data_IF_311189845876
#
_entry.id   IF_311189845876
#
_cell.length_a   1.000
_cell.length_b   1.000
_cell.length_c   1.000
_cell.angle_alpha   90.00
_cell.angle_beta   90.00
_cell.angle_gamma   90.00
#
_symmetry.space_group_name_H-M   'P 1'
#
loop_
_entity.id
_entity.type
_entity.pdbx_description
1 polymer ?
#
# COMPACT_ATOMS: atom_id res chain seq x y z
N UNK A 1 -5.65 23.53 13.81
CA UNK A 1 -4.85 22.94 12.94
C UNK A 1 -3.74 24.28 12.71
N UNK A 2 -2.34 23.89 12.82
CA UNK A 2 -1.66 24.33 12.85
C UNK A 2 -0.99 24.93 11.09
N UNK A 3 -0.33 25.89 10.55
CA UNK A 3 -0.49 25.91 9.54
C UNK A 3 0.79 25.23 8.70
N UNK A 4 1.69 23.95 9.96
CA UNK A 4 2.64 23.40 9.41
C UNK A 4 1.57 21.82 8.62
N UNK A 5 0.69 21.70 9.66
CA UNK A 5 -0.17 20.44 9.30
C UNK A 5 -1.19 21.22 7.72
N UNK A 6 -1.47 22.11 7.60
CA UNK A 6 -1.82 22.45 6.02
C UNK A 6 -1.21 22.04 5.06
N UNK A 7 0.27 22.68 4.90
CA UNK A 7 0.56 22.52 3.86
C UNK A 7 1.27 21.00 3.50
N UNK A 8 1.24 20.14 5.07
CA UNK A 8 1.34 18.54 4.41
C UNK A 8 0.23 18.04 3.79
N UNK A 9 -0.68 18.51 4.41
CA UNK A 9 -2.06 17.82 4.11
C UNK A 9 -1.91 18.04 2.33
N UNK A 10 -2.13 18.97 2.04
CA UNK A 10 -1.81 19.82 0.44
C UNK A 10 -1.10 19.26 -0.46
N UNK A 11 -0.22 18.96 0.02
CA UNK A 11 1.38 17.75 -0.68
C UNK A 11 0.57 16.58 -0.69
N UNK A 12 0.08 15.99 0.47
CA UNK A 12 -0.39 14.81 0.47
C UNK A 12 -1.56 14.76 -1.03
N UNK A 13 -2.44 15.67 -0.42
CA UNK A 13 -3.61 15.94 -1.79
C UNK A 13 -2.59 15.55 -3.23
N UNK A 14 -2.21 16.66 -3.64
CA UNK A 14 -1.48 16.94 -4.63
C UNK A 14 -0.85 15.36 -5.34
N UNK A 15 0.15 15.01 -4.51
CA UNK A 15 0.55 13.67 -4.74
C UNK A 15 -0.48 12.27 -4.56
N UNK A 16 -1.75 12.55 -4.38
CA UNK A 16 -2.48 11.37 -4.63
C UNK A 16 -3.35 12.13 -6.19
N UNK A 17 -3.70 13.26 -6.33
CA UNK A 17 -4.21 13.85 -7.27
C UNK A 17 -3.49 13.39 -8.76
N UNK A 18 -2.09 13.69 -8.31
CA UNK A 18 -1.11 13.18 -9.21
C UNK A 18 -1.09 11.73 -9.99
N UNK A 19 -0.62 10.91 -8.91
CA UNK A 19 -1.24 9.16 -8.69
C UNK A 19 -2.43 9.05 -9.61
N UNK A 20 -3.41 9.47 -9.35
CA UNK A 20 -4.88 9.12 -10.21
C UNK A 20 -4.95 9.50 -11.02
N UNK A 21 -4.44 10.82 -11.89
CA UNK A 21 -3.95 11.28 -13.22
C UNK A 21 -3.01 10.20 -13.89
N UNK A 22 -2.46 9.99 -13.48
CA UNK A 22 -1.37 8.61 -14.09
C UNK A 22 -1.85 7.16 -14.30
N UNK A 23 -2.77 6.87 -13.59
CA UNK A 23 -3.44 5.80 -12.92
C UNK A 23 -4.97 6.10 -14.44
N UNK A 24 -5.50 7.22 -14.21
CA UNK A 24 -6.61 7.11 -15.54
C UNK A 24 -5.79 7.53 -17.08
N UNK A 25 -4.57 7.43 -17.11
CA UNK A 25 -3.60 7.67 -18.87
C UNK A 25 -3.55 6.28 -18.68
N UNK A 26 -2.94 5.89 -17.86
CA UNK A 26 -2.52 4.14 -17.63
C UNK A 26 -3.97 3.59 -18.18
N UNK A 27 -5.06 3.74 -17.79
CA UNK A 27 -5.72 2.97 -18.20
C UNK A 27 -6.65 3.22 -19.50
N UNK A 28 -6.26 4.30 -19.73
CA UNK A 28 -7.16 4.73 -21.23
C UNK A 28 -5.99 4.36 -22.48
N UNK A 29 -4.78 4.35 -22.27
CA UNK A 29 -3.65 3.21 -22.84
C UNK A 29 -4.08 2.05 -22.80
N UNK A 30 -3.78 1.38 -21.42
CA UNK A 30 -4.49 -0.17 -21.75
C UNK A 30 -5.93 -0.41 -22.06
N UNK A 31 -6.89 0.45 -22.72
CA UNK A 31 -8.19 0.73 -23.38
C UNK A 31 -8.27 0.54 -24.45
N UNK A 32 -7.19 1.37 -25.23
CA UNK A 32 -6.86 1.65 -26.65
C UNK A 32 -5.99 0.77 -27.21
N UNK A 33 -5.10 0.00 -26.41
CA UNK A 33 -4.12 -0.75 -27.06
C UNK A 33 -4.92 -2.35 -26.95
N UNK A 34 -5.86 -2.59 -25.87
CA UNK A 34 -6.32 -4.69 -25.70
C UNK A 34 -7.14 -4.23 -25.54
N UNK A 35 -8.43 -2.91 -25.48
CA UNK A 35 -9.82 -3.22 -25.86
C UNK A 35 -10.50 -4.26 -24.92
N UNK A 36 -11.03 -5.04 -25.16
CA UNK A 36 -11.52 -6.05 -24.90
C UNK A 36 -11.50 -7.55 -24.79
N UNK A 37 -9.87 -7.55 -24.37
CA UNK A 37 -9.32 -9.17 -24.89
C UNK A 37 -8.91 -9.60 -23.99
N UNK A 38 -9.07 -11.41 -24.54
CA UNK A 38 -8.67 -12.39 -23.07
C UNK A 38 -6.78 -11.95 -22.55
N UNK A 39 -6.12 -11.13 -23.16
CA UNK A 39 -4.96 -10.77 -22.63
C UNK A 39 -4.82 -10.01 -21.50
N UNK A 40 -6.10 -8.90 -21.57
CA UNK A 40 -6.26 -8.16 -21.08
C UNK A 40 -6.73 -8.48 -19.40
N UNK A 41 -7.78 -8.96 -19.63
CA UNK A 41 -8.53 -9.99 -18.33
C UNK A 41 -7.53 -11.10 -17.71
N UNK A 42 -6.70 -11.55 -18.25
CA UNK A 42 -5.93 -12.61 -17.73
C UNK A 42 -4.31 -11.41 -16.86
N UNK A 43 -4.19 -10.90 -17.30
CA UNK A 43 -3.54 -9.36 -16.97
C UNK A 43 -4.19 -8.95 -15.77
N UNK A 44 -5.35 -8.45 -15.88
CA UNK A 44 -6.29 -8.42 -14.58
C UNK A 44 -6.34 -9.11 -13.55
N UNK A 45 -6.28 -10.76 -14.00
CA UNK A 45 -6.68 -11.55 -13.02
C UNK A 45 -5.08 -11.94 -12.32
N UNK A 46 -4.07 -11.88 -13.30
CA UNK A 46 -2.51 -12.04 -12.81
C UNK A 46 -2.51 -11.16 -11.62
N UNK A 47 -2.91 -9.50 -11.72
CA UNK A 47 -2.40 -8.29 -10.78
C UNK A 47 -3.37 -8.55 -9.62
N UNK A 48 -4.63 -8.89 -9.98
CA UNK A 48 -5.44 -9.46 -8.71
C UNK A 48 -4.91 -9.70 -7.29
N UNK A 49 -4.38 -10.65 -7.23
CA UNK A 49 -3.93 -11.20 -5.86
C UNK A 49 -2.47 -10.69 -5.38
N UNK A 50 -1.80 -10.11 -5.95
CA UNK A 50 -0.33 -9.58 -5.70
C UNK A 50 -1.14 -7.99 -5.31
N UNK A 51 -2.12 -7.53 -5.54
CA UNK A 51 -2.59 -6.03 -4.97
C UNK A 51 -3.48 -6.37 -4.26
N UNK A 52 -4.56 -7.33 -4.07
CA UNK A 52 -4.99 -7.09 -2.65
C UNK A 52 -4.75 -7.76 -1.56
N UNK A 53 -3.78 -8.76 -1.65
CA UNK A 53 -2.54 -8.33 -0.79
C UNK A 53 -1.82 -7.35 -0.38
N UNK A 54 -1.05 -6.57 -1.05
CA UNK A 54 -0.71 -4.99 -0.98
C UNK A 54 -2.04 -4.15 -0.18
N UNK A 55 -3.12 -4.29 -0.76
CA UNK A 55 -4.03 -3.56 0.24
C UNK A 55 -4.26 -3.76 1.92
N UNK A 56 -4.23 -5.08 1.57
CA UNK A 56 -4.58 -5.64 3.33
C UNK A 56 -3.42 -5.32 4.19
N UNK A 57 -1.97 -5.22 3.37
CA UNK A 57 -0.99 -5.15 4.49
C UNK A 57 -1.05 -3.14 4.68
N UNK A 58 -1.04 -2.67 3.39
CA UNK A 58 -0.65 -1.44 3.07
C UNK A 58 -2.29 -0.50 3.82
N UNK A 59 -3.28 -1.20 3.91
CA UNK A 59 -4.61 0.22 4.06
C UNK A 59 -4.56 -0.20 5.35
N UNK A 60 -3.15 -0.42 6.36
CA UNK A 60 -3.86 -0.27 7.82
C UNK A 60 -4.52 -1.77 8.66
N UNK A 61 -5.08 -2.43 7.89
CA UNK A 61 -5.51 -3.81 8.59
C UNK A 61 -4.63 -4.32 9.08
N UNK A 62 -3.26 -4.67 8.42
CA UNK A 62 -1.98 -5.06 9.45
C UNK A 62 -1.19 -4.07 10.75
N UNK A 63 -1.35 -2.84 10.17
CA UNK A 63 -0.97 -1.71 11.27
C UNK A 63 -1.69 -1.89 12.81
N UNK A 64 -3.51 -1.91 12.39
CA UNK A 64 -4.13 -1.85 13.41
C UNK A 64 -3.87 -3.05 14.51
N UNK A 65 -3.22 -4.76 14.43
CA UNK A 65 -2.93 -5.61 15.17
C UNK A 65 -0.90 -5.06 15.32
N UNK A 66 -0.76 -4.71 14.32
CA UNK A 66 1.16 -4.43 14.25
C UNK A 66 1.37 -3.56 15.75
N UNK A 67 1.15 -2.54 15.56
CA UNK A 67 1.45 -1.44 16.26
C UNK A 67 1.24 -1.85 18.07
N UNK A 68 0.12 -2.20 18.57
CA UNK A 68 0.05 -2.74 19.99
C UNK A 68 0.73 -3.90 20.11
N UNK A 69 1.02 -5.20 19.26
CA UNK A 69 1.55 -6.31 19.61
C UNK A 69 3.31 -6.10 19.66
N UNK A 70 4.05 -4.75 18.44
CA UNK A 70 5.38 -4.60 18.66
C UNK A 70 5.30 -3.69 19.71
N UNK A 71 4.49 -2.92 20.00
CA UNK A 71 4.87 -1.84 21.70
C UNK A 71 4.69 -3.24 22.86
N UNK A 72 3.80 -4.19 22.92
CA UNK A 72 4.17 -5.27 24.22
C UNK A 72 5.11 -6.04 23.69
N UNK A 73 6.14 -6.17 22.72
CA UNK A 73 7.45 -6.82 22.38
C UNK A 73 8.64 -6.09 22.91
N UNK A 74 8.13 -4.55 22.59
CA UNK A 74 9.40 -3.63 23.08
C UNK A 74 9.23 -3.56 24.52
N UNK A 75 8.19 -3.65 25.42
CA UNK A 75 8.25 -3.85 27.02
C UNK A 75 9.18 -4.47 27.16
N UNK A 76 9.21 -5.57 26.85
CA UNK A 76 10.20 -6.90 26.88
C UNK A 76 11.36 -7.27 27.17
N UNK A 77 11.65 -6.99 25.45
CA UNK A 77 13.08 -6.69 24.98
C UNK A 77 12.86 -6.26 23.86
N UNK A 78 14.05 -5.15 23.16
CA UNK A 78 14.29 -4.61 22.16
C UNK A 78 14.34 -5.12 21.09
N UNK A 79 15.65 -6.15 21.44
CA UNK A 79 15.93 -7.60 20.62
C UNK A 79 14.73 -8.31 20.42
N UNK A 80 13.74 -8.68 20.74
CA UNK A 80 12.73 -9.23 20.29
C UNK A 80 11.45 -8.52 19.55
N UNK A 81 11.21 -7.29 19.90
CA UNK A 81 10.72 -6.37 19.23
C UNK A 81 11.30 -6.23 17.53
N UNK A 82 12.57 -6.33 17.36
CA UNK A 82 12.77 -6.17 16.17
C UNK A 82 13.26 -7.50 15.65
N UNK A 83 13.12 -8.67 16.14
CA UNK A 83 12.53 -10.16 15.28
C UNK A 83 11.66 -9.74 15.09
N UNK A 84 10.48 -9.42 15.34
CA UNK A 84 9.30 -9.23 15.53
C UNK A 84 8.84 -8.36 13.77
N UNK A 85 9.35 -7.25 14.27
CA UNK A 85 9.35 -6.37 13.40
C UNK A 85 9.95 -6.61 11.66
N UNK A 86 11.30 -7.56 11.87
CA UNK A 86 11.67 -7.93 10.23
C UNK A 86 10.69 -9.11 9.93
N UNK A 87 10.20 -10.03 10.87
CA UNK A 87 9.75 -11.04 10.37
C UNK A 87 8.39 -10.51 9.80
N UNK A 88 7.77 -9.60 10.21
CA UNK A 88 6.50 -8.77 9.51
C UNK A 88 7.01 -8.15 8.05
N UNK A 89 8.03 -7.33 8.36
CA UNK A 89 8.44 -6.71 6.99
C UNK A 89 8.90 -7.84 5.87
N UNK A 90 9.59 -8.90 6.13
CA UNK A 90 9.69 -9.85 5.33
C UNK A 90 8.51 -10.06 4.63
N UNK A 91 7.25 -10.81 5.22
CA UNK A 91 6.27 -10.89 4.94
C UNK A 91 5.21 -10.22 3.82
N UNK A 92 5.81 -8.64 4.38
CA UNK A 92 4.96 -7.41 3.17
C UNK A 92 5.69 -7.28 2.47
N UNK A 93 7.21 -7.67 2.14
CA UNK A 93 7.70 -7.49 0.82
C UNK A 93 7.95 -8.20 -0.31
N UNK A 94 6.84 -9.62 0.19
CA UNK A 94 6.58 -10.49 -1.14
C UNK A 94 5.35 -10.77 -1.26
#
# INVERSE_FOLDING_TARGET
MTASTARSTALFAIATMLSRITGLVRDSLFANYFGTSAQYDAYLVAIMIPFFLRKIFADGAMTMAFVPLFNEKLKNSGKRAFIFASTVMVFVSF
#
